data_IF_858127567844
#
_entry.id   IF_858127567844
#
_cell.length_a   1.000
_cell.length_b   1.000
_cell.length_c   1.000
_cell.angle_alpha   90.00
_cell.angle_beta   90.00
_cell.angle_gamma   90.00
#
_symmetry.space_group_name_H-M   'P 1'
#
loop_
_entity.id
_entity.type
_entity.pdbx_description
1 polymer ?
#
# COMPACT_ATOMS: atom_id res chain seq x y z
N UNK A 1 -15.80 24.68 -23.93
CA UNK A 1 -14.59 23.87 -23.21
C UNK A 1 -14.83 22.67 -22.45
N UNK A 2 -14.75 21.87 -23.50
CA UNK A 2 -14.59 20.43 -22.97
C UNK A 2 -14.08 19.80 -21.81
N UNK A 3 -14.68 19.54 -20.57
CA UNK A 3 -13.93 19.33 -18.93
C UNK A 3 -13.34 18.18 -19.46
N UNK A 4 -12.23 17.47 -20.22
CA UNK A 4 -11.34 16.33 -20.40
C UNK A 4 -11.82 15.77 -18.82
N UNK A 5 -11.92 14.39 -18.96
CA UNK A 5 -12.58 13.82 -17.32
C UNK A 5 -10.84 13.17 -16.84
N UNK A 6 -10.34 13.75 -15.97
CA UNK A 6 -9.30 13.77 -15.45
C UNK A 6 -8.69 11.94 -15.66
N UNK A 7 -8.26 11.64 -16.27
CA UNK A 7 -7.68 10.19 -16.68
C UNK A 7 -6.87 9.36 -15.18
N UNK A 8 -6.90 10.40 -14.25
CA UNK A 8 -6.68 9.42 -12.84
C UNK A 8 -7.86 8.63 -12.24
N UNK A 9 -8.84 9.65 -12.89
CA UNK A 9 -10.38 8.12 -12.88
C UNK A 9 -10.39 7.39 -13.95
N UNK A 10 -9.34 7.29 -14.87
CA UNK A 10 -9.46 5.98 -15.56
C UNK A 10 -8.77 4.96 -15.21
N UNK A 11 -7.71 5.15 -14.41
CA UNK A 11 -6.86 4.31 -13.52
C UNK A 11 -7.71 3.53 -12.77
N UNK A 12 -9.00 4.65 -11.82
CA UNK A 12 -9.40 3.83 -11.12
C UNK A 12 -10.83 3.12 -11.41
N UNK A 13 -11.03 3.43 -12.95
CA UNK A 13 -12.49 3.36 -13.82
C UNK A 13 -12.12 2.26 -14.33
N UNK A 14 -10.94 1.83 -14.92
CA UNK A 14 -10.12 0.31 -15.40
C UNK A 14 -10.53 -0.71 -14.42
N UNK A 15 -10.82 -0.41 -12.85
CA UNK A 15 -10.58 -1.33 -11.59
C UNK A 15 -12.13 -1.03 -11.27
N UNK A 16 -13.13 0.05 -11.49
CA UNK A 16 -14.18 -0.27 -10.24
C UNK A 16 -15.49 -1.19 -11.54
N UNK A 17 -15.37 -1.28 -13.02
CA UNK A 17 -16.18 -1.98 -13.68
C UNK A 17 -16.74 -3.18 -13.41
N UNK A 18 -15.78 -3.87 -12.19
CA UNK A 18 -16.36 -5.19 -12.53
C UNK A 18 -16.41 -5.67 -10.95
N UNK A 19 -17.09 -4.82 -10.08
CA UNK A 19 -18.15 -5.53 -9.17
C UNK A 19 -19.30 -6.34 -9.40
N UNK A 20 -19.08 -7.71 -10.20
CA UNK A 20 -19.98 -8.27 -9.64
C UNK A 20 -19.97 -9.35 -8.60
N UNK A 21 -21.00 -9.30 -7.65
CA UNK A 21 -21.31 -9.64 -6.37
C UNK A 21 -21.32 -11.36 -6.69
N UNK A 22 -20.01 -12.10 -7.16
CA UNK A 22 -20.13 -13.83 -7.17
C UNK A 22 -18.86 -14.43 -7.27
N UNK A 23 -18.13 -14.50 -6.09
CA UNK A 23 -17.03 -15.60 -6.29
C UNK A 23 -16.34 -15.72 -3.88
N UNK A 24 -17.01 -16.56 -4.15
CA UNK A 24 -17.01 -17.32 -2.69
C UNK A 24 -15.61 -18.06 -3.12
N UNK A 25 -14.61 -17.84 -2.36
CA UNK A 25 -13.61 -18.20 -2.61
C UNK A 25 -13.24 -19.30 -1.39
N UNK A 26 -13.03 -20.90 -1.45
CA UNK A 26 -13.33 -21.52 0.03
C UNK A 26 -11.47 -21.73 0.12
N UNK A 27 -10.98 -21.04 1.37
CA UNK A 27 -10.48 -21.16 2.14
C UNK A 27 -9.62 -22.42 2.64
N UNK A 28 -8.92 -23.27 2.28
CA UNK A 28 -8.60 -24.37 2.71
C UNK A 28 -7.82 -24.39 4.10
N UNK A 29 -8.92 -24.92 5.27
CA UNK A 29 -7.83 -24.83 6.40
C UNK A 29 -6.05 -25.69 6.53
N UNK A 30 -5.59 -25.33 6.64
CA UNK A 30 -4.29 -26.38 7.37
C UNK A 30 -4.09 -25.99 9.02
N UNK A 31 -3.62 -27.06 9.52
CA UNK A 31 -4.15 -27.20 11.05
C UNK A 31 -3.00 -26.46 11.41
N UNK A 32 -3.35 -26.40 12.68
CA UNK A 32 -2.64 -26.20 13.87
C UNK A 32 -1.30 -25.32 14.08
N UNK A 33 -2.32 -24.30 14.67
CA UNK A 33 -0.86 -23.47 15.74
C UNK A 33 -2.15 -23.24 17.08
N UNK A 34 -1.20 -22.71 17.99
CA UNK A 34 -1.81 -22.71 19.42
C UNK A 34 -2.71 -21.69 19.32
N UNK A 35 -3.58 -20.98 19.20
CA UNK A 35 -3.60 -19.32 19.09
C UNK A 35 -4.75 -18.93 20.79
N UNK A 36 -3.96 -18.72 21.40
CA UNK A 36 -4.80 -17.53 22.51
C UNK A 36 -5.32 -16.82 21.55
N UNK A 37 -6.24 -15.88 22.03
CA UNK A 37 -7.05 -14.86 21.39
C UNK A 37 -6.11 -13.83 20.82
N UNK A 38 -5.19 -13.52 19.80
CA UNK A 38 -4.93 -12.75 19.43
C UNK A 38 -6.00 -10.74 20.00
N UNK A 39 -5.81 -10.16 21.23
CA UNK A 39 -5.82 -9.00 21.92
C UNK A 39 -5.32 -7.97 21.26
N UNK A 40 -6.00 -6.80 21.15
CA UNK A 40 -5.11 -4.94 21.04
C UNK A 40 -4.29 -4.83 22.51
N UNK A 41 -3.10 -4.59 22.58
CA UNK A 41 -2.31 -4.03 23.57
C UNK A 41 -2.93 -3.28 24.22
N UNK A 42 -3.00 -2.63 25.54
CA UNK A 42 -3.58 -2.12 26.17
C UNK A 42 -2.36 -0.81 26.08
N UNK A 43 -2.76 0.32 26.04
CA UNK A 43 -1.81 1.47 26.21
C UNK A 43 -2.11 2.52 26.85
N UNK A 44 -1.54 2.31 28.08
CA UNK A 44 -1.82 3.20 29.69
C UNK A 44 -1.22 4.53 29.90
N UNK A 45 -0.82 5.05 29.03
CA UNK A 45 0.00 5.99 28.33
C UNK A 45 1.17 6.68 27.71
N UNK A 46 0.83 7.89 27.55
CA UNK A 46 1.34 8.64 26.01
C UNK A 46 2.58 7.69 25.59
N UNK A 47 3.96 7.78 26.38
CA UNK A 47 5.09 7.34 25.80
C UNK A 47 4.49 5.88 25.24
N UNK A 48 4.17 4.80 25.64
CA UNK A 48 3.69 3.89 25.41
C UNK A 48 2.89 3.54 24.37
N UNK A 49 2.19 4.74 24.44
CA UNK A 49 1.27 4.74 22.75
C UNK A 49 1.97 5.00 21.43
N UNK A 50 2.59 6.29 22.06
CA UNK A 50 3.68 6.45 20.83
C UNK A 50 4.98 5.74 20.58
N UNK A 51 5.49 4.75 21.32
CA UNK A 51 6.16 4.13 20.95
C UNK A 51 6.05 2.68 20.47
N UNK A 52 4.47 2.49 20.55
CA UNK A 52 3.37 1.02 19.72
C UNK A 52 3.49 1.94 18.30
N UNK A 53 3.26 3.01 18.29
CA UNK A 53 2.69 3.77 16.56
C UNK A 53 4.31 3.76 16.17
N UNK A 54 5.17 3.73 16.32
CA UNK A 54 6.78 4.08 16.13
C UNK A 54 7.22 2.73 15.35
N UNK A 55 7.16 1.60 16.49
CA UNK A 55 7.49 0.41 16.28
C UNK A 55 7.02 -0.56 15.08
N UNK A 56 5.69 0.03 14.41
CA UNK A 56 4.94 -0.23 13.06
C UNK A 56 4.99 0.43 11.93
N UNK A 57 4.77 -0.59 11.01
CA UNK A 57 4.10 0.46 10.14
C UNK A 57 2.89 0.72 9.48
N UNK A 58 2.10 0.47 9.62
CA UNK A 58 0.42 0.55 10.31
C UNK A 58 0.61 -0.05 11.72
N UNK A 59 -0.32 0.77 12.67
CA UNK A 59 -0.83 0.77 14.08
C UNK A 59 -2.17 1.49 14.06
N UNK A 60 -2.99 0.73 14.42
CA UNK A 60 -4.70 0.64 14.50
C UNK A 60 -4.98 0.89 16.19
N UNK A 61 -5.37 2.09 16.82
CA UNK A 61 -5.79 2.22 18.04
C UNK A 61 -6.80 2.24 17.83
N UNK A 62 -7.93 1.70 18.76
CA UNK A 62 -9.21 2.49 19.33
C UNK A 62 -8.87 3.03 20.84
N UNK A 63 -9.14 4.16 20.85
CA UNK A 63 -9.31 5.40 21.53
C UNK A 63 -10.70 5.21 22.15
N UNK A 64 -11.14 4.47 23.31
CA UNK A 64 -12.67 4.52 23.68
C UNK A 64 -12.35 5.25 25.21
N UNK A 65 -13.52 5.87 25.90
CA UNK A 65 -14.30 6.52 26.66
C UNK A 65 -14.26 5.18 27.64
N UNK A 66 -14.86 3.84 27.66
CA UNK A 66 -15.21 2.91 27.92
C UNK A 66 -15.12 1.37 27.10
N UNK A 67 -15.08 0.45 27.74
CA UNK A 67 -14.75 -0.44 26.82
C UNK A 67 -16.10 -1.62 26.87
N UNK A 68 -17.61 -0.98 27.95
CA UNK A 68 -18.23 -1.68 27.74
C UNK A 68 -19.96 -1.43 26.62
N UNK A 69 -18.63 -1.16 25.42
CA UNK A 69 -19.43 0.13 24.03
C UNK A 69 -19.91 -1.53 23.13
N UNK A 70 -20.46 -1.45 22.35
CA UNK A 70 -20.93 -2.52 20.99
C UNK A 70 -19.60 -2.35 20.38
N UNK A 71 -18.96 -1.30 19.87
CA UNK A 71 -17.96 -1.33 19.23
C UNK A 71 -16.40 -2.21 19.61
N UNK A 72 -16.42 -1.94 20.29
CA UNK A 72 -15.17 -3.04 21.41
C UNK A 72 -15.41 -4.23 21.23
N UNK A 73 -15.90 -4.93 20.93
CA UNK A 73 -16.62 -6.31 20.67
C UNK A 73 -15.70 -6.93 19.12
N UNK A 74 -16.25 -5.38 18.34
CA UNK A 74 -15.81 -5.71 16.79
C UNK A 74 -14.82 -5.07 16.76
N UNK A 75 -14.25 -4.36 17.03
CA UNK A 75 -12.94 -3.99 17.33
C UNK A 75 -11.54 -4.98 17.42
N UNK A 76 -12.00 -5.67 18.71
CA UNK A 76 -11.27 -7.08 19.12
C UNK A 76 -11.55 -8.19 18.17
N UNK A 77 -12.45 -8.10 17.77
CA UNK A 77 -12.62 -8.98 16.48
C UNK A 77 -11.72 -8.85 15.44
N UNK A 78 -11.73 -7.76 14.98
CA UNK A 78 -10.97 -7.52 13.67
C UNK A 78 -9.61 -7.76 13.60
N UNK A 79 -9.09 -8.01 14.74
CA UNK A 79 -7.67 -7.93 15.24
C UNK A 79 -6.64 -9.02 14.28
N UNK A 80 -7.46 -10.66 15.09
CA UNK A 80 -7.22 -11.56 13.97
C UNK A 80 -7.14 -11.75 12.73
N UNK A 81 -7.99 -11.01 11.77
CA UNK A 81 -7.49 -11.07 10.67
C UNK A 81 -6.09 -10.62 10.13
N UNK A 82 -5.75 -9.74 10.62
CA UNK A 82 -4.29 -9.22 10.14
C UNK A 82 -3.26 -8.85 10.89
N UNK A 83 -2.61 -9.96 10.27
CA UNK A 83 -1.39 -10.03 10.83
C UNK A 83 -0.33 -9.67 10.99
N UNK A 84 0.01 -8.36 9.60
CA UNK A 84 1.14 -7.29 9.48
C UNK A 84 0.05 -5.69 9.84
N UNK A 85 -0.56 -5.98 10.78
CA UNK A 85 -0.86 -4.66 11.59
C UNK A 85 -1.27 -4.99 13.18
N UNK A 86 -0.45 -3.74 13.54
CA UNK A 86 -0.59 -3.63 15.25
C UNK A 86 -1.40 -2.95 15.49
N UNK A 87 -2.59 -4.05 16.85
CA UNK A 87 -3.68 -3.23 17.26
C UNK A 87 -3.23 -3.21 18.80
N UNK A 88 -3.93 -1.53 18.75
CA UNK A 88 -3.58 -0.86 20.17
C UNK A 88 -4.92 -0.91 20.59
N UNK A 89 -5.28 -0.51 22.44
CA UNK A 89 -6.55 -0.20 22.69
C UNK A 89 -6.29 0.83 23.60
N UNK A 90 -6.99 1.87 23.97
CA UNK A 90 -6.14 2.99 25.34
C UNK A 90 -7.91 3.61 25.84
N UNK A 91 -7.99 3.67 27.03
CA UNK A 91 -8.67 3.87 27.44
C UNK A 91 -8.18 5.24 28.54
N UNK A 92 -6.75 5.19 28.60
CA UNK A 92 -6.71 6.37 29.34
C UNK A 92 -6.54 7.94 29.08
N UNK A 93 -6.56 8.66 30.06
CA UNK A 93 -7.32 9.90 29.73
C UNK A 93 -5.89 10.90 28.88
N UNK A 94 -5.05 11.10 29.67
CA UNK A 94 -3.61 11.29 29.00
C UNK A 94 -3.36 10.98 27.68
N UNK A 95 -4.03 9.84 27.16
CA UNK A 95 -3.33 9.42 26.26
C UNK A 95 -4.46 9.67 25.02
N UNK A 96 -5.89 9.77 25.44
CA UNK A 96 -6.78 10.69 24.08
C UNK A 96 -6.40 11.89 24.62
N UNK A 97 -6.08 12.48 25.45
CA UNK A 97 -5.74 14.16 25.32
C UNK A 97 -4.87 14.20 24.09
N UNK A 98 -3.47 13.64 24.17
CA UNK A 98 -2.96 13.85 23.32
C UNK A 98 -3.13 13.86 22.07
N UNK A 99 -3.63 12.03 21.34
CA UNK A 99 -4.18 12.17 20.25
C UNK A 99 -5.76 13.16 19.88
N UNK A 100 -6.18 14.31 20.91
CA UNK A 100 -7.06 15.26 21.28
C UNK A 100 -8.12 14.47 20.67
N UNK A 101 -8.70 13.21 21.38
CA UNK A 101 -9.64 12.52 20.99
C UNK A 101 -11.04 12.61 22.20
N UNK A 102 -11.65 13.28 21.72
CA UNK A 102 -12.82 13.49 22.90
C UNK A 102 -14.15 12.47 23.18
N UNK A 103 -13.94 11.61 21.92
CA UNK A 103 -15.45 10.81 21.73
C UNK A 103 -14.54 9.44 21.00
N UNK A 104 -15.34 8.21 21.61
CA UNK A 104 -14.76 6.67 20.90
C UNK A 104 -14.80 7.18 19.49
N UNK A 105 -13.30 7.19 19.37
CA UNK A 105 -12.47 6.84 17.59
C UNK A 105 -11.78 5.40 17.10
N UNK A 106 -11.57 4.96 16.29
CA UNK A 106 -10.75 4.04 15.55
C UNK A 106 -9.58 4.81 14.86
N UNK A 107 -8.33 4.97 15.49
CA UNK A 107 -7.69 5.52 14.51
C UNK A 107 -6.38 4.63 13.89
N UNK A 108 -5.83 4.87 12.81
CA UNK A 108 -4.96 4.30 11.83
C UNK A 108 -3.58 5.35 11.05
N UNK A 109 -2.35 4.87 11.74
CA UNK A 109 -0.93 5.48 11.67
C UNK A 109 -0.79 4.71 10.79
N UNK A 110 0.09 5.46 9.84
CA UNK A 110 0.73 4.81 8.92
C UNK A 110 2.33 5.73 8.89
N UNK A 111 2.90 4.72 8.65
CA UNK A 111 4.55 5.11 8.93
C UNK A 111 4.92 5.71 7.25
N UNK A 112 4.48 4.92 6.83
CA UNK A 112 5.28 5.05 5.36
C UNK A 112 4.92 6.75 4.61
N UNK A 113 3.80 7.28 4.52
CA UNK A 113 3.23 8.51 4.33
C UNK A 113 3.28 9.55 6.03
N UNK A 114 3.73 8.87 7.05
CA UNK A 114 3.51 9.93 8.42
C UNK A 114 1.88 10.00 8.30
N UNK A 115 0.77 9.88 7.84
CA UNK A 115 -0.58 9.67 7.81
C UNK A 115 -1.51 9.10 9.51
N UNK A 116 -2.40 9.60 9.63
CA UNK A 116 -3.04 9.63 10.86
C UNK A 116 -4.16 9.69 10.02
N UNK A 117 -5.14 8.75 9.81
CA UNK A 117 -6.74 8.41 10.07
C UNK A 117 -7.51 8.29 10.70
N UNK A 118 -8.66 9.22 10.78
CA UNK A 118 -9.36 8.81 12.21
C UNK A 118 -10.86 8.40 11.46
N UNK A 119 -11.88 7.22 12.07
CA UNK A 119 -12.96 6.67 12.22
C UNK A 119 -13.78 7.49 13.53
N UNK A 120 -14.48 8.72 13.00
CA UNK A 120 -14.67 9.33 14.30
C UNK A 120 -16.18 9.17 14.60
N UNK A 121 -16.38 9.45 15.97
CA UNK A 121 -17.96 9.03 16.70
C UNK A 121 -18.89 8.49 15.73
N UNK A 122 -19.61 9.32 15.01
CA UNK A 122 -20.61 9.16 14.01
C UNK A 122 -20.20 7.48 12.86
N UNK A 123 -18.91 7.28 13.01
CA UNK A 123 -18.61 6.32 12.09
C UNK A 123 -18.74 4.81 13.23
N UNK A 124 -18.05 4.96 14.36
CA UNK A 124 -17.56 4.12 15.11
C UNK A 124 -19.00 4.09 15.80
N UNK A 125 -20.05 4.34 16.13
CA UNK A 125 -21.10 3.93 16.77
C UNK A 125 -21.95 2.56 15.66
N UNK A 126 -22.06 2.77 14.43
CA UNK A 126 -22.58 2.13 13.46
C UNK A 126 -21.41 1.12 12.81
N UNK A 127 -20.26 1.01 13.28
CA UNK A 127 -19.40 0.43 12.71
C UNK A 127 -19.20 -1.23 13.10
N UNK A 128 -19.43 -1.62 11.55
CA UNK A 128 -19.70 -3.47 12.05
C UNK A 128 -18.24 -3.90 11.29
N UNK A 129 -17.70 -5.32 11.88
CA UNK A 129 -16.34 -6.09 11.64
C UNK A 129 -15.91 -5.87 10.05
N UNK A 130 -17.35 -6.11 9.12
CA UNK A 130 -17.35 -6.10 7.60
C UNK A 130 -16.67 -4.64 6.94
N UNK A 131 -17.03 -3.14 7.86
CA UNK A 131 -17.12 -2.06 7.35
C UNK A 131 -15.70 -1.80 8.12
N UNK A 132 -14.97 -2.16 9.17
CA UNK A 132 -13.73 -1.80 9.92
C UNK A 132 -12.61 -2.64 9.24
N UNK A 133 -12.64 -4.10 8.76
CA UNK A 133 -12.11 -4.37 8.36
C UNK A 133 -11.65 -3.79 7.16
N UNK A 134 -12.75 -3.76 5.87
CA UNK A 134 -12.83 -2.76 4.71
C UNK A 134 -11.80 -1.80 4.71
N UNK A 135 -12.39 -0.72 6.00
CA UNK A 135 -11.19 0.41 6.45
C UNK A 135 -9.92 0.13 6.82
N UNK A 136 -9.82 -0.63 7.26
CA UNK A 136 -8.13 -1.02 7.47
C UNK A 136 -7.43 -1.62 6.37
N UNK A 137 -8.14 -2.61 5.33
CA UNK A 137 -7.43 -3.15 4.32
C UNK A 137 -7.15 -2.00 3.32
N UNK A 138 -8.10 -1.18 3.23
CA UNK A 138 -7.73 0.14 2.02
C UNK A 138 -6.59 0.76 2.74
N UNK A 139 -6.72 0.95 3.98
CA UNK A 139 -5.52 1.92 4.30
C UNK A 139 -4.11 1.61 4.92
N UNK A 140 -4.00 0.27 5.32
CA UNK A 140 -2.40 -0.33 5.48
C UNK A 140 -2.13 -0.52 4.19
N UNK A 141 -1.09 0.86 4.36
CA UNK A 141 -0.21 1.14 3.23
C UNK A 141 1.15 0.91 4.07
N UNK A 142 1.79 -0.28 3.72
CA UNK A 142 3.28 -0.17 4.05
C UNK A 142 4.01 0.25 3.14
N UNK A 143 5.50 -0.12 3.20
CA UNK A 143 7.07 0.54 3.23
C UNK A 143 6.81 -0.10 1.63
N UNK A 144 6.12 -1.28 1.44
CA UNK A 144 6.38 -1.97 0.08
C UNK A 144 4.58 -2.63 0.19
N UNK A 145 4.18 -2.09 -0.66
CA UNK A 145 2.23 -2.21 -0.37
C UNK A 145 2.21 -3.38 -1.41
N UNK A 146 1.60 -4.57 -1.47
CA UNK A 146 0.78 -5.57 -3.20
C UNK A 146 -0.30 -5.00 -3.20
N UNK A 147 0.44 -4.27 -4.39
CA UNK A 147 -1.06 -4.21 -5.63
C UNK A 147 -2.31 -5.23 -5.80
N UNK A 148 -3.54 -5.01 -5.07
CA UNK A 148 -4.46 -5.39 -5.47
C UNK A 148 -5.54 -4.70 -5.38
N UNK A 149 -6.90 -5.11 -5.93
CA UNK A 149 -8.40 -4.15 -6.15
C UNK A 149 -8.57 -3.49 -4.80
N UNK A 150 -8.47 -3.97 -3.87
CA UNK A 150 -8.79 -2.97 -2.86
C UNK A 150 -7.53 -1.58 -1.71
N UNK A 151 -6.53 -2.19 -1.87
CA UNK A 151 -4.97 -1.50 -1.63
C UNK A 151 -4.71 -0.61 -2.33
N UNK A 152 -5.28 -0.70 -3.88
CA UNK A 152 -5.42 0.53 -5.18
C UNK A 152 -6.23 2.10 -4.09
N UNK A 153 -7.21 1.48 -3.77
CA UNK A 153 -7.93 2.62 -3.11
C UNK A 153 -7.04 3.69 -2.25
N UNK A 154 -6.51 2.81 -1.61
CA UNK A 154 -5.47 3.73 -0.05
C UNK A 154 -4.28 4.20 -1.01
N UNK A 155 -4.01 3.65 -1.94
CA UNK A 155 -2.29 4.16 -2.41
C UNK A 155 -3.11 5.47 -3.62
N UNK A 156 -4.30 5.45 -4.02
CA UNK A 156 -4.81 6.75 -4.94
C UNK A 156 -5.27 7.60 -3.83
N UNK A 157 -5.84 7.44 -2.62
CA UNK A 157 -6.17 8.48 -1.67
C UNK A 157 -5.17 9.06 -0.54
N UNK A 158 -3.66 8.52 -0.88
CA UNK A 158 -2.56 9.04 -0.35
C UNK A 158 -2.18 10.68 -0.94
N UNK A 159 -1.64 10.68 0.18
CA UNK A 159 -0.92 12.48 -0.47
C UNK A 159 0.21 12.53 -0.84
N UNK A 160 0.80 11.44 -0.83
CA UNK A 160 1.98 11.06 -1.91
C UNK A 160 1.90 10.43 -3.33
N UNK A 161 1.99 11.77 -4.09
CA UNK A 161 1.31 11.32 -5.23
C UNK A 161 2.36 10.32 -6.58
N UNK A 162 3.65 10.14 -5.85
CA UNK A 162 4.27 9.23 -6.65
C UNK A 162 4.32 7.98 -6.43
N UNK A 163 3.92 6.76 -7.41
CA UNK A 163 4.10 5.76 -7.51
C UNK A 163 5.50 4.56 -7.91
N UNK A 164 6.07 4.29 -6.91
CA UNK A 164 7.26 3.28 -8.00
C UNK A 164 7.03 1.55 -7.59
N UNK A 165 6.40 1.27 -8.84
CA UNK A 165 6.02 -0.15 -8.90
C UNK A 165 7.02 -1.28 -9.09
N UNK A 166 7.70 -2.35 -8.42
CA UNK A 166 8.11 -3.27 -8.66
C UNK A 166 7.00 -4.21 -8.99
N UNK A 167 7.22 -4.60 -10.60
CA UNK A 167 6.00 -5.57 -11.38
C UNK A 167 7.43 -7.07 -11.41
N UNK A 168 6.89 -8.18 -10.43
CA UNK A 168 7.47 -9.49 -10.64
C UNK A 168 7.19 -10.52 -10.87
N UNK A 169 7.62 -11.53 -10.77
CA UNK A 169 6.84 -13.02 -10.15
C UNK A 169 6.86 -13.13 -9.12
N UNK A 170 5.82 -13.02 -8.13
CA UNK A 170 6.06 -13.95 -6.72
C UNK A 170 6.74 -15.35 -6.49
N UNK A 171 6.50 -16.17 -7.81
CA UNK A 171 7.07 -17.38 -8.12
C UNK A 171 8.48 -17.63 -8.62
N UNK A 172 9.37 -16.27 -8.78
CA UNK A 172 10.94 -16.71 -8.88
C UNK A 172 11.54 -16.61 -7.87
N UNK A 173 12.73 -16.86 -8.12
CA UNK A 173 13.77 -17.26 -7.37
C UNK A 173 14.70 -16.43 -6.72
N UNK A 174 14.00 -15.33 -7.11
CA UNK A 174 15.10 -13.95 -7.02
C UNK A 174 14.18 -12.77 -6.04
N UNK A 175 12.61 -13.35 -5.86
CA UNK A 175 11.74 -12.54 -4.98
C UNK A 175 12.19 -12.35 -4.22
N UNK A 176 12.42 -13.31 -3.14
CA UNK A 176 13.03 -12.88 -1.38
C UNK A 176 13.50 -11.75 -1.29
N UNK A 177 15.34 -12.09 -2.38
CA UNK A 177 16.11 -11.35 -2.37
C UNK A 177 15.96 -9.84 -2.61
N UNK A 178 15.20 -9.81 -3.63
CA UNK A 178 14.52 -8.68 -4.30
C UNK A 178 13.90 -7.48 -3.65
N UNK A 179 12.85 -8.19 -2.90
CA UNK A 179 12.37 -7.69 -1.94
C UNK A 179 12.74 -6.92 -1.00
N UNK A 180 13.78 -7.67 0.10
CA UNK A 180 14.40 -7.08 0.40
C UNK A 180 15.12 -6.00 0.50
N UNK A 181 15.57 -6.01 -0.75
CA UNK A 181 16.44 -4.87 -1.35
C UNK A 181 15.37 -3.66 -1.83
N UNK A 182 14.45 -4.11 -2.41
CA UNK A 182 13.17 -2.91 -2.72
C UNK A 182 12.85 -1.94 -1.20
N UNK A 183 12.64 -3.02 -0.26
CA UNK A 183 12.05 -2.77 0.97
C UNK A 183 13.01 -1.53 1.42
N UNK A 184 14.47 -1.62 1.19
CA UNK A 184 15.28 -0.97 2.24
C UNK A 184 15.51 0.07 1.31
N UNK A 185 15.06 0.23 -0.54
CA UNK A 185 14.87 1.59 -1.06
C UNK A 185 14.30 2.17 -0.22
N UNK A 186 12.60 1.71 -0.31
CA UNK A 186 11.41 2.31 -0.17
C UNK A 186 11.71 3.25 1.14
N UNK A 187 12.79 2.71 2.36
CA UNK A 187 12.49 3.02 3.39
C UNK A 187 13.88 4.97 3.22
N UNK A 188 14.04 5.10 1.83
CA UNK A 188 14.58 6.00 1.73
C UNK A 188 13.66 7.16 0.87
N UNK A 189 12.51 7.05 0.89
CA UNK A 189 11.53 7.80 0.19
C UNK A 189 10.32 7.54 1.08
N UNK A 190 10.58 7.47 2.04
CA UNK A 190 9.53 7.43 3.11
C UNK A 190 8.40 8.94 3.28
N UNK A 191 7.29 9.13 2.94
CA UNK A 191 6.74 10.06 2.46
C UNK A 191 7.09 11.00 0.96
N UNK A 192 7.67 10.36 0.12
CA UNK A 192 7.87 11.00 -1.24
C UNK A 192 7.44 10.22 -2.16
N UNK A 193 7.77 8.88 -1.85
CA UNK A 193 7.47 7.84 -2.79
C UNK A 193 6.67 6.11 -2.53
N UNK A 194 5.38 6.13 -2.65
CA UNK A 194 4.62 5.17 -2.41
C UNK A 194 5.51 3.61 -3.58
N UNK A 195 5.87 2.65 -2.25
CA UNK A 195 6.72 1.80 -3.55
C UNK A 195 5.38 0.44 -3.47
N UNK A 196 5.57 0.07 -4.09
CA UNK A 196 4.37 -1.35 -4.96
C UNK A 196 4.72 -2.39 -5.31
N UNK A 197 4.44 -3.44 -4.78
CA UNK A 197 4.44 -4.97 -5.24
C UNK A 197 3.10 -5.49 -6.39
N UNK A 198 3.49 -5.71 -7.64
CA UNK A 198 3.26 -5.82 -8.58
C UNK A 198 3.37 -7.24 -9.31
N UNK A 199 2.22 -8.23 -8.45
CA UNK A 199 2.32 -9.59 -9.02
C UNK A 199 2.32 -9.76 -10.29
N UNK A 200 3.33 -10.34 -11.28
CA UNK A 200 2.93 -10.85 -12.60
C UNK A 200 2.20 -12.49 -12.72
N UNK A 201 2.32 -12.96 -11.88
CA UNK A 201 1.87 -14.24 -12.10
C UNK A 201 0.27 -13.80 -11.49
N UNK A 202 -0.50 -12.80 -10.91
CA UNK A 202 -1.91 -12.61 -11.04
C UNK A 202 -2.30 -12.54 -12.44
N UNK A 203 -3.15 -12.94 -12.94
CA UNK A 203 -3.90 -12.47 -14.47
C UNK A 203 -4.07 -11.17 -14.64
N UNK A 204 -4.96 -10.74 -13.36
CA UNK A 204 -5.51 -9.65 -13.26
C UNK A 204 -4.63 -8.34 -13.43
N UNK A 205 -3.50 -8.48 -13.36
CA UNK A 205 -2.37 -7.40 -12.94
C UNK A 205 -1.93 -7.40 -14.12
N UNK A 206 -2.30 -7.98 -15.19
CA UNK A 206 -1.88 -7.91 -16.56
C UNK A 206 -2.28 -6.52 -17.17
N UNK A 207 -3.21 -5.90 -16.89
CA UNK A 207 -3.71 -4.54 -17.31
C UNK A 207 -3.08 -3.47 -16.55
N UNK A 208 -2.24 -3.80 -15.28
CA UNK A 208 -1.10 -2.63 -15.03
C UNK A 208 0.22 -2.83 -15.91
N UNK A 209 0.45 -3.83 -16.21
CA UNK A 209 1.73 -4.30 -16.66
C UNK A 209 1.96 -3.64 -18.48
N UNK A 210 0.14 -3.99 -19.07
CA UNK A 210 -0.17 -3.23 -20.39
C UNK A 210 -0.21 -1.93 -20.04
N UNK A 211 -0.72 -1.51 -19.39
CA UNK A 211 -0.25 0.64 -19.13
C UNK A 211 0.83 0.94 -19.10
N UNK A 212 1.79 0.51 -18.74
CA UNK A 212 3.26 0.76 -18.67
C UNK A 212 3.83 0.06 -20.20
N UNK A 213 3.15 -0.46 -20.91
CA UNK A 213 3.48 -0.79 -22.28
C UNK A 213 5.04 -1.98 -21.78
N UNK A 214 4.48 -2.76 -20.82
CA UNK A 214 5.40 -3.82 -20.35
C UNK A 214 4.99 -4.72 -21.06
N UNK A 215 5.80 -6.04 -21.59
CA UNK A 215 5.61 -7.62 -21.30
C UNK A 215 6.24 -8.43 -20.57
N UNK A 216 5.71 -9.73 -20.53
CA UNK A 216 6.31 -10.34 -19.55
C UNK A 216 7.70 -10.49 -19.53
N UNK A 217 7.76 -10.76 -20.81
CA UNK A 217 9.21 -11.53 -21.38
C UNK A 217 10.71 -10.35 -20.85
N UNK A 218 9.59 -8.84 -20.37
CA UNK A 218 10.76 -7.45 -20.11
C UNK A 218 10.82 -7.89 -18.67
N UNK A 219 9.77 -8.54 -17.14
CA UNK A 219 10.25 -8.39 -15.90
C UNK A 219 11.58 -9.20 -15.55
N UNK A 220 11.99 -9.12 -14.36
CA UNK A 220 11.40 -8.01 -13.50
C UNK A 220 11.52 -6.82 -14.34
N UNK A 221 10.50 -5.66 -13.37
CA UNK A 221 10.94 -4.25 -14.20
C UNK A 221 10.85 -3.07 -13.01
N UNK A 222 10.95 -2.42 -13.45
CA UNK A 222 10.54 -1.03 -12.07
C UNK A 222 9.30 -0.27 -12.97
N UNK A 223 8.90 0.22 -12.73
CA UNK A 223 7.42 1.58 -13.23
C UNK A 223 7.61 2.58 -12.35
N UNK A 224 8.13 3.94 -12.22
CA UNK A 224 7.37 4.88 -11.73
C UNK A 224 6.18 5.63 -12.40
N UNK A 225 5.37 6.22 -11.68
CA UNK A 225 4.26 6.95 -12.06
C UNK A 225 3.68 8.30 -11.02
N UNK A 226 3.39 9.16 -11.64
CA UNK A 226 2.75 10.76 -10.71
C UNK A 226 1.76 10.43 -11.58
N UNK A 227 0.70 10.55 -9.81
CA UNK A 227 -0.79 10.55 -9.99
C UNK A 227 -1.66 11.84 -10.34
N UNK A 228 -0.89 13.10 -10.69
CA UNK A 228 -1.25 14.36 -10.92
C UNK A 228 -1.42 14.55 -12.22
N UNK A 229 -0.23 13.98 -12.85
CA UNK A 229 -0.50 14.27 -14.35
C UNK A 229 0.34 13.44 -15.29
N UNK A 230 -0.39 12.26 -14.67
CA UNK A 230 0.19 10.79 -15.14
C UNK A 230 1.14 10.12 -15.81
N UNK A 231 2.56 11.06 -15.30
CA UNK A 231 3.57 11.00 -16.24
C UNK A 231 4.84 10.00 -15.29
N UNK A 232 5.00 8.86 -16.41
CA UNK A 232 5.57 8.14 -16.04
C UNK A 232 6.82 6.99 -16.69
N UNK A 233 7.73 6.46 -16.21
CA UNK A 233 9.19 5.92 -17.15
C UNK A 233 9.08 4.34 -15.90
N UNK A 234 9.72 3.84 -17.22
CA UNK A 234 10.30 2.24 -16.50
C UNK A 234 11.61 1.76 -17.00
N UNK A 235 12.00 0.90 -16.38
CA UNK A 235 13.72 0.47 -16.52
C UNK A 235 13.51 -1.15 -16.15
N UNK A 236 14.05 -1.79 -16.96
CA UNK A 236 13.85 -3.04 -17.14
C UNK A 236 14.80 -3.53 -15.89
N UNK A 237 15.08 -4.50 -15.61
CA UNK A 237 16.17 -4.67 -14.09
C UNK A 237 16.33 -5.95 -14.22
N UNK A 238 17.60 -6.73 -14.61
CA UNK A 238 17.55 -8.10 -14.31
C UNK A 238 17.64 -8.36 -12.90
N UNK A 239 17.98 -7.53 -11.39
CA UNK A 239 18.46 -7.93 -10.40
C UNK A 239 18.04 -6.33 -9.67
N UNK A 240 16.99 -6.19 -8.36
CA UNK A 240 17.30 -5.20 -7.83
C UNK A 240 18.14 -4.82 -6.96
N UNK A 241 18.47 -3.48 -7.22
CA UNK A 241 19.73 -3.08 -6.17
C UNK A 241 18.64 -1.73 -5.06
N UNK A 242 19.44 -1.01 -3.84
CA UNK A 242 18.97 -0.16 -3.22
C UNK A 242 19.53 0.94 -4.16
N UNK A 243 20.75 1.10 -4.85
CA UNK A 243 21.28 2.11 -5.62
C UNK A 243 20.56 2.46 -6.93
N UNK A 244 20.58 1.12 -7.66
CA UNK A 244 19.47 1.43 -9.07
C UNK A 244 18.39 2.15 -8.96
N UNK A 245 17.12 1.61 -7.59
CA UNK A 245 15.98 1.99 -7.37
C UNK A 245 15.97 3.57 -7.27
N UNK A 246 17.11 3.80 -6.14
CA UNK A 246 17.29 5.43 -5.49
C UNK A 246 17.58 6.02 -7.17
N UNK A 247 18.62 5.79 -8.06
CA UNK A 247 19.28 6.45 -8.88
C UNK A 247 17.48 6.37 -10.03
N UNK A 248 17.13 5.23 -10.21
CA UNK A 248 15.98 5.68 -11.12
C UNK A 248 14.68 6.50 -10.59
N UNK A 249 14.68 6.39 -9.44
CA UNK A 249 13.44 7.25 -8.48
C UNK A 249 14.31 8.89 -8.42
N UNK A 250 15.51 9.28 -8.05
CA UNK A 250 15.96 10.81 -7.93
C UNK A 250 16.20 11.15 -9.48
N UNK A 251 16.11 10.48 -10.67
CA UNK A 251 16.47 10.48 -12.32
C UNK A 251 14.73 11.24 -12.59
N UNK A 252 13.68 10.15 -12.13
CA UNK A 252 12.66 10.95 -12.17
C UNK A 252 11.98 12.13 -11.29
N UNK A 253 12.44 12.49 -9.96
CA UNK A 253 12.48 13.27 -9.26
C UNK A 253 12.80 14.42 -9.79
N UNK A 254 13.73 14.32 -10.28
CA UNK A 254 15.13 15.49 -11.11
C UNK A 254 14.17 15.99 -12.33
N UNK A 255 13.54 14.87 -13.29
CA UNK A 255 12.99 15.63 -14.53
C UNK A 255 13.54 14.74 -15.71
N UNK A 256 15.05 14.11 -15.07
CA UNK A 256 15.98 13.59 -15.90
C UNK A 256 14.87 12.05 -16.51
N UNK A 257 14.17 12.23 -17.94
CA UNK A 257 14.07 11.07 -18.50
C UNK A 257 14.70 10.10 -19.31
N UNK A 258 14.74 9.49 -18.71
CA UNK A 258 16.07 8.11 -19.26
C UNK A 258 15.65 7.46 -20.54
N UNK A 259 14.84 7.95 -21.23
CA UNK A 259 14.31 7.62 -22.62
C UNK A 259 14.60 8.69 -23.86
N UNK A 260 15.95 8.26 -24.26
CA UNK A 260 16.74 8.55 -25.49
C UNK A 260 17.58 7.64 -25.75
N UNK A 261 17.57 6.55 -25.59
CA UNK A 261 18.56 6.08 -25.64
C UNK A 261 18.17 4.13 -26.59
N UNK A 262 16.82 4.28 -27.21
CA UNK A 262 17.17 2.41 -27.27
C UNK A 262 15.91 3.01 -29.43
N UNK A 263 16.69 4.22 -29.69
CA UNK A 263 16.77 4.74 -31.00
C UNK A 263 18.07 5.01 -31.97
N UNK A 264 18.72 4.02 -31.77
CA UNK A 264 20.19 4.14 -32.89
C UNK A 264 21.01 3.21 -32.76
N UNK A 265 20.86 1.83 -33.11
CA UNK A 265 21.47 1.18 -33.54
C UNK A 265 20.70 -0.10 -34.64
N UNK A 266 20.33 0.63 -35.54
CA UNK A 266 19.60 0.23 -36.88
C UNK A 266 19.45 1.16 -37.61
N UNK A 267 20.84 1.26 -38.08
CA UNK A 267 21.01 2.34 -39.75
C UNK A 267 21.96 2.46 -39.91
N UNK A 268 23.30 1.66 -40.27
CA UNK A 268 24.38 1.42 -40.93
C UNK A 268 24.81 -0.27 -41.40
N UNK A 269 23.97 -0.48 -42.11
CA UNK A 269 24.43 -1.33 -42.98
C UNK A 269 23.36 -2.04 -44.42
N UNK A 270 23.44 -0.66 -45.26
CA UNK A 270 22.89 -1.14 -46.26
C UNK A 270 22.87 0.02 -46.91
N UNK A 271 24.29 0.40 -47.56
CA UNK A 271 24.55 1.25 -48.92
C UNK A 271 26.12 0.93 -48.96
N UNK A 272 26.16 -0.06 -49.78
CA UNK A 272 27.34 0.12 -51.21
C UNK A 272 26.85 -0.85 -52.29
N UNK A 273 27.08 -0.05 -53.54
CA UNK A 273 26.96 -1.23 -54.22
C UNK A 273 27.97 -1.49 -55.00
#
# INVERSE_FOLDING_TARGET
>A
MEATPSRCLFLLFLFTCMLSPDVAAEIQESSDDSSAPQEPVRLTGVPAAMEFIAAAEVAVIGFFQDLEIPTVPVFRGVVKKFQDVSFGISTDSEVLAHYNITENTISLFRLVDNEHLILGSEDVESIDDTRLSRFIEINSLHFVTEYNPVTVIGLFNSMVQIHLLLIMDKASPEYEESMHRYHKAAKLFQGKILFILVDSGVKENGKVISFFKLNKSELPALAIYRTLDEEWDTLNVAEVSVELVQNFCDGFLKGKRLSESHDTEEKTQKVEL
#
